data_IF_070076248269
#
_entry.id   IF_070076248269
#
_cell.length_a   1.000
_cell.length_b   1.000
_cell.length_c   1.000
_cell.angle_alpha   90.00
_cell.angle_beta   90.00
_cell.angle_gamma   90.00
#
_symmetry.space_group_name_H-M   'P 1'
#
loop_
_entity.id
_entity.type
_entity.pdbx_description
1 polymer ?
#
# COMPACT_ATOMS: atom_id res chain seq x y z
N UNK A 1 9.51 6.49 19.43
CA UNK A 1 10.08 5.74 18.36
C UNK A 1 11.49 6.21 17.43
N UNK A 2 12.41 5.11 16.73
CA UNK A 2 13.69 5.76 15.80
C UNK A 2 13.43 4.53 15.32
N UNK A 3 13.33 5.25 13.42
CA UNK A 3 13.01 4.35 12.67
C UNK A 3 14.62 4.06 11.78
N UNK A 4 15.42 2.97 11.17
CA UNK A 4 16.33 3.01 10.64
C UNK A 4 16.23 3.56 9.28
N UNK A 5 17.33 3.94 8.68
CA UNK A 5 17.74 4.65 7.64
C UNK A 5 18.33 3.46 6.64
N UNK A 6 18.16 3.47 5.28
CA UNK A 6 18.32 2.27 4.33
C UNK A 6 19.68 3.58 3.54
N UNK A 7 20.71 3.35 3.02
CA UNK A 7 21.37 3.30 2.19
C UNK A 7 21.55 3.70 0.65
N UNK A 8 20.39 4.41 0.94
CA UNK A 8 19.59 4.97 -0.70
C UNK A 8 19.27 6.15 -0.71
N UNK A 9 19.50 7.03 -1.91
CA UNK A 9 18.66 8.19 -2.58
C UNK A 9 17.63 7.56 -3.32
N UNK A 10 16.88 8.85 -3.07
CA UNK A 10 15.17 8.74 -4.49
C UNK A 10 15.56 10.54 -4.65
N UNK A 11 16.02 10.38 -6.17
CA UNK A 11 15.42 11.46 -7.12
C UNK A 11 14.25 11.54 -7.51
N UNK A 12 13.52 12.57 -6.92
CA UNK A 12 11.98 12.71 -7.22
C UNK A 12 11.55 13.34 -8.74
N UNK A 13 12.28 14.04 -9.54
CA UNK A 13 12.42 14.33 -10.58
C UNK A 13 12.65 13.20 -11.65
N UNK A 14 13.35 12.33 -11.25
CA UNK A 14 14.19 10.89 -12.21
C UNK A 14 13.31 10.11 -11.84
N UNK A 15 12.62 9.90 -10.62
CA UNK A 15 11.87 8.54 -9.84
C UNK A 15 12.79 7.45 -10.01
N UNK A 16 13.76 7.63 -9.57
CA UNK A 16 15.33 6.44 -9.58
C UNK A 16 15.54 6.57 -7.99
N UNK A 17 15.95 5.47 -7.61
CA UNK A 17 16.49 4.84 -6.53
C UNK A 17 17.63 4.39 -6.55
N UNK A 18 18.85 5.25 -5.62
CA UNK A 18 20.00 5.00 -6.41
C UNK A 18 20.87 4.07 -4.57
N UNK A 19 21.46 3.22 -4.68
CA UNK A 19 22.50 2.90 -3.59
C UNK A 19 23.68 3.98 -3.10
N UNK A 20 23.76 4.28 -2.14
CA UNK A 20 25.54 5.19 -2.19
C UNK A 20 26.42 4.54 -2.61
N UNK A 21 26.49 3.22 -3.46
CA UNK A 21 27.66 2.32 -4.57
C UNK A 21 27.26 3.42 -5.48
N UNK A 22 26.15 3.72 -5.91
CA UNK A 22 26.10 4.04 -7.58
C UNK A 22 24.86 2.52 -8.30
N UNK A 23 24.61 1.89 -7.49
CA UNK A 23 23.59 0.53 -8.02
C UNK A 23 22.05 1.37 -8.12
N UNK A 24 21.89 1.16 -8.88
CA UNK A 24 20.14 1.88 -9.70
C UNK A 24 19.12 0.26 -9.05
N UNK A 25 18.30 0.72 -8.11
CA UNK A 25 17.24 0.02 -7.86
C UNK A 25 15.82 -0.32 -8.55
N UNK A 26 15.30 -0.59 -8.71
CA UNK A 26 14.06 -0.95 -9.46
C UNK A 26 12.86 -0.51 -8.17
N UNK A 27 12.02 0.68 -8.49
CA UNK A 27 10.99 0.75 -7.65
C UNK A 27 9.54 0.22 -7.76
N UNK A 28 9.40 -0.33 -6.22
CA UNK A 28 8.37 -1.35 -6.37
C UNK A 28 6.85 -0.87 -7.48
N UNK A 29 6.18 0.33 -7.31
CA UNK A 29 5.49 0.56 -8.12
C UNK A 29 5.54 0.16 -9.67
N UNK A 30 6.70 0.50 -10.39
CA UNK A 30 6.84 -0.29 -11.62
C UNK A 30 7.15 -1.92 -11.73
N UNK A 31 7.51 -2.54 -10.43
CA UNK A 31 7.19 -3.84 -10.10
C UNK A 31 6.07 -4.17 -10.59
N UNK A 32 5.21 -3.90 -9.57
CA UNK A 32 3.56 -4.10 -9.84
C UNK A 32 2.86 -3.64 -10.93
N UNK A 33 2.92 -2.84 -11.84
CA UNK A 33 2.84 -2.57 -13.28
C UNK A 33 2.65 -3.20 -14.16
N UNK A 34 4.29 -3.66 -13.78
CA UNK A 34 4.60 -4.99 -14.99
C UNK A 34 4.38 -6.19 -14.47
N UNK A 35 4.42 -6.74 -13.15
CA UNK A 35 4.25 -8.19 -13.16
C UNK A 35 2.75 -8.73 -12.51
N UNK A 36 1.72 -7.43 -12.73
CA UNK A 36 0.22 -7.63 -11.93
C UNK A 36 -0.48 -6.65 -12.46
N UNK A 37 -0.29 -6.02 -12.63
CA UNK A 37 -0.62 -4.49 -13.11
C UNK A 37 -0.88 -4.32 -14.25
N UNK A 38 -0.40 -4.66 -15.32
CA UNK A 38 -0.23 -4.62 -16.60
C UNK A 38 -1.29 -3.49 -17.81
N UNK A 39 -2.26 -3.63 -17.46
CA UNK A 39 -3.05 -2.95 -18.06
C UNK A 39 -3.90 -2.05 -17.44
N UNK A 40 -3.29 -1.88 -16.05
CA UNK A 40 -4.21 -0.76 -15.10
C UNK A 40 -4.50 0.70 -15.80
N UNK A 41 -3.47 1.11 -16.82
CA UNK A 41 -3.97 2.64 -17.49
C UNK A 41 -4.08 2.27 -18.79
N UNK A 42 -4.35 1.12 -19.36
CA UNK A 42 -4.93 1.02 -21.15
C UNK A 42 -6.14 1.57 -21.18
N UNK A 43 -5.31 2.18 -22.16
CA UNK A 43 -6.56 3.11 -23.17
C UNK A 43 -6.82 4.59 -22.23
N UNK A 44 -6.07 5.19 -21.26
CA UNK A 44 -6.59 6.63 -20.91
C UNK A 44 -5.37 7.11 -21.46
N UNK A 45 -5.71 8.72 -21.49
CA UNK A 45 -5.19 9.40 -22.75
C UNK A 45 -4.17 9.88 -21.90
N UNK A 46 -2.62 10.04 -22.28
CA UNK A 46 -0.84 10.30 -21.53
C UNK A 46 -1.20 11.99 -20.96
N UNK A 47 -1.93 12.73 -21.44
CA UNK A 47 -2.40 14.15 -20.73
C UNK A 47 -3.05 14.21 -19.61
N UNK A 48 -4.33 13.00 -19.60
CA UNK A 48 -5.11 12.98 -18.47
C UNK A 48 -4.05 12.49 -17.44
N UNK A 49 -3.50 11.27 -17.49
CA UNK A 49 -2.66 10.61 -16.70
C UNK A 49 -1.60 11.35 -16.07
N UNK A 50 -0.81 12.36 -17.06
CA UNK A 50 -0.03 13.52 -16.68
C UNK A 50 -0.08 14.68 -15.83
N UNK A 51 -1.86 14.66 -16.42
CA UNK A 51 -2.30 15.76 -15.25
C UNK A 51 -2.38 15.15 -14.02
N UNK A 52 -3.21 14.12 -13.57
CA UNK A 52 -3.39 13.66 -12.75
C UNK A 52 -2.02 13.27 -11.77
N UNK A 53 -1.18 12.84 -12.30
CA UNK A 53 -0.24 12.72 -11.88
C UNK A 53 0.50 13.87 -11.17
N UNK A 54 0.61 15.10 -11.65
CA UNK A 54 0.98 15.92 -11.41
C UNK A 54 0.61 16.96 -10.13
N UNK A 55 -1.44 16.70 -10.45
CA UNK A 55 -2.05 17.02 -8.94
C UNK A 55 -1.68 16.13 -8.16
N UNK A 56 -2.04 14.58 -8.35
CA UNK A 56 -1.34 13.98 -6.69
C UNK A 56 -0.03 13.93 -6.33
N UNK A 57 1.40 14.02 -7.22
CA UNK A 57 2.59 15.00 -6.48
C UNK A 57 1.91 16.52 -5.57
N UNK A 58 1.46 17.62 -6.07
CA UNK A 58 1.06 18.44 -5.28
C UNK A 58 0.17 18.20 -4.03
N UNK A 59 -0.88 17.07 -4.18
CA UNK A 59 -1.38 17.29 -2.90
C UNK A 59 -0.36 16.60 -1.61
N UNK A 60 0.90 15.34 -2.39
CA UNK A 60 1.04 14.55 -1.55
C UNK A 60 2.59 15.76 -0.84
N UNK A 61 3.00 16.39 -1.81
CA UNK A 61 3.61 17.77 -1.16
C UNK A 61 2.87 18.50 0.39
N UNK A 62 1.94 18.81 -0.08
CA UNK A 62 1.03 19.92 0.44
C UNK A 62 0.66 18.88 2.28
N UNK A 63 0.59 17.86 2.37
CA UNK A 63 0.46 16.79 2.93
C UNK A 63 2.02 16.58 4.08
N UNK A 64 2.95 16.15 2.91
CA UNK A 64 4.07 16.68 3.61
C UNK A 64 4.50 17.32 4.55
N UNK A 65 4.29 18.90 3.48
CA UNK A 65 4.72 19.83 4.59
C UNK A 65 3.77 20.55 5.71
N UNK A 66 2.69 19.80 5.86
CA UNK A 66 1.61 20.13 7.12
C UNK A 66 2.70 19.33 7.62
N UNK A 67 2.49 17.91 7.87
CA UNK A 67 3.77 17.09 8.60
C UNK A 67 4.42 17.45 9.12
N UNK A 68 5.69 17.84 7.92
CA UNK A 68 6.94 17.84 8.82
C UNK A 68 7.52 19.23 9.02
N UNK A 69 6.55 20.70 8.97
CA UNK A 69 6.79 22.28 9.40
C UNK A 69 5.54 22.78 9.24
N UNK A 70 4.34 21.93 9.73
CA UNK A 70 3.16 22.49 9.91
C UNK A 70 2.46 23.44 8.88
N UNK A 71 3.32 23.59 7.30
CA UNK A 71 2.70 24.40 6.57
C UNK A 71 0.98 24.17 6.47
N UNK A 72 -0.18 24.76 6.46
CA UNK A 72 -1.40 24.80 6.15
C UNK A 72 -1.83 25.60 5.42
N UNK A 73 -1.45 25.89 4.11
CA UNK A 73 -1.92 26.63 3.02
C UNK A 73 -3.42 26.30 2.93
N UNK A 74 -4.22 27.58 2.63
CA UNK A 74 -5.81 27.10 2.24
C UNK A 74 -6.08 26.02 1.27
N UNK A 75 -6.25 25.22 1.16
CA UNK A 75 -6.50 23.75 0.04
C UNK A 75 -7.55 23.09 0.82
N UNK A 76 -8.68 22.48 -0.03
CA UNK A 76 -9.72 21.74 0.21
C UNK A 76 -9.08 20.31 0.81
N UNK A 77 -8.01 20.00 -0.38
CA UNK A 77 -7.24 18.46 0.25
C UNK A 77 -6.05 18.41 1.33
N UNK A 78 -5.79 19.50 1.60
CA UNK A 78 -4.91 19.35 2.77
C UNK A 78 -6.21 19.59 3.77
N UNK A 79 -7.11 19.92 3.78
CA UNK A 79 -8.33 20.08 4.97
C UNK A 79 -8.90 18.57 4.63
N UNK A 80 -9.39 18.03 4.10
CA UNK A 80 -9.59 16.78 3.87
C UNK A 80 -8.35 15.59 4.38
N UNK A 81 -7.07 15.96 4.30
CA UNK A 81 -6.33 15.06 4.67
C UNK A 81 -6.21 15.15 6.24
N UNK A 82 -5.99 16.48 7.12
CA UNK A 82 -6.08 16.93 8.59
C UNK A 82 -7.28 16.57 8.80
N UNK A 83 -8.50 16.39 8.49
CA UNK A 83 -9.70 15.94 8.83
C UNK A 83 -9.33 14.36 9.03
N UNK A 84 -9.13 13.74 8.25
CA UNK A 84 -8.97 12.35 8.14
C UNK A 84 -7.74 12.00 9.54
N UNK A 85 -6.89 12.56 9.45
CA UNK A 85 -5.74 12.55 10.60
C UNK A 85 -6.61 12.46 11.81
N UNK A 86 -7.14 13.92 12.23
CA UNK A 86 -7.79 14.24 13.28
C UNK A 86 -8.85 13.57 13.74
N UNK A 87 -9.86 13.19 13.13
CA UNK A 87 -10.74 11.78 13.11
C UNK A 87 -10.35 10.80 13.26
N UNK A 88 -9.39 10.26 13.28
CA UNK A 88 -8.25 8.60 13.30
C UNK A 88 -7.22 8.57 14.51
N UNK A 89 -6.94 10.21 14.65
CA UNK A 89 -6.06 10.00 16.10
C UNK A 89 -4.67 9.46 15.12
N UNK A 90 -4.07 10.04 13.95
CA UNK A 90 -3.23 9.47 13.74
C UNK A 90 -2.29 10.14 14.04
N UNK A 91 -1.22 9.57 14.46
CA UNK A 91 -0.13 10.49 15.41
C UNK A 91 1.13 10.16 14.15
N UNK A 92 1.32 11.06 13.63
CA UNK A 92 2.90 11.15 12.70
C UNK A 92 3.91 10.63 13.13
N UNK A 93 4.69 9.76 12.36
CA UNK A 93 6.44 9.36 12.55
C UNK A 93 7.01 9.86 11.79
N UNK A 94 6.47 10.01 10.78
CA UNK A 94 7.46 10.34 9.45
C UNK A 94 6.86 10.38 7.85
N UNK A 95 7.16 10.75 6.92
CA UNK A 95 6.87 11.26 5.91
C UNK A 95 7.81 10.66 4.46
N UNK A 96 7.74 10.26 3.45
CA UNK A 96 8.22 9.42 2.40
C UNK A 96 9.54 8.98 3.31
N UNK A 97 9.46 8.02 4.26
CA UNK A 97 10.20 6.63 4.56
C UNK A 97 10.63 5.67 3.82
N UNK A 98 12.12 6.08 2.94
CA UNK A 98 12.51 5.27 2.02
C UNK A 98 13.07 4.00 2.82
N UNK A 99 12.38 2.61 2.10
CA UNK A 99 12.60 1.21 2.00
C UNK A 99 13.04 0.62 1.21
N UNK A 100 14.22 -0.33 1.62
CA UNK A 100 14.68 -0.90 0.50
C UNK A 100 15.15 -2.33 1.19
N UNK A 101 14.97 -3.82 0.12
CA UNK A 101 16.18 -4.96 0.27
C UNK A 101 18.00 -4.49 0.20
N UNK A 102 18.01 -3.38 -0.18
CA UNK A 102 19.32 -3.30 -0.63
C UNK A 102 20.42 -4.11 -1.55
N UNK A 103 19.51 -4.86 -2.15
CA UNK A 103 19.64 -5.61 -3.02
C UNK A 103 19.53 -5.10 -4.41
N UNK A 104 17.80 -5.15 -4.80
CA UNK A 104 17.23 -4.70 -6.07
C UNK A 104 16.30 -4.11 -6.00
N UNK A 105 15.28 -3.55 -5.06
CA UNK A 105 14.17 -3.16 -4.49
C UNK A 105 14.31 -2.10 -4.07
N UNK A 106 13.68 -0.81 -4.00
CA UNK A 106 13.22 0.44 -2.98
C UNK A 106 11.67 0.85 -3.29
N UNK A 107 11.87 1.60 -2.27
CA UNK A 107 10.50 2.91 -2.59
C UNK A 107 10.70 3.65 -1.36
N UNK A 108 9.70 4.42 -1.67
CA UNK A 108 9.19 5.39 -0.57
C UNK A 108 8.04 5.25 0.06
N UNK A 109 7.43 5.30 1.50
CA UNK A 109 6.79 4.83 2.01
C UNK A 109 6.15 6.66 2.89
N UNK A 110 4.85 7.10 1.71
CA UNK A 110 4.05 8.39 1.86
C UNK A 110 4.04 8.78 3.53
N UNK A 111 3.32 8.04 4.16
CA UNK A 111 3.25 8.25 5.28
C UNK A 111 3.28 6.99 7.05
N UNK A 112 4.17 7.23 7.48
CA UNK A 112 4.18 6.12 8.79
C UNK A 112 3.74 7.03 10.02
N UNK A 113 2.93 6.27 10.57
CA UNK A 113 2.06 6.72 12.23
C UNK A 113 2.56 5.80 13.39
N UNK A 114 2.86 6.48 14.13
CA UNK A 114 3.10 5.69 15.61
C UNK A 114 1.77 4.79 16.49
N UNK A 115 1.82 4.19 16.49
CA UNK A 115 0.93 3.31 17.91
C UNK A 115 1.03 3.13 19.06
N UNK A 116 2.12 2.51 18.81
CA UNK A 116 3.03 1.93 20.26
C UNK A 116 4.26 1.70 20.45
N UNK A 117 5.50 1.89 21.03
CA UNK A 117 6.72 1.54 21.03
C UNK A 117 7.31 0.51 20.21
N UNK A 118 6.27 -0.47 19.74
CA UNK A 118 7.08 -1.02 18.36
C UNK A 118 5.94 -1.20 17.54
N UNK A 119 4.98 -0.84 17.47
CA UNK A 119 4.25 -0.78 16.56
C UNK A 119 3.37 0.15 15.57
N UNK A 120 4.08 0.33 14.21
CA UNK A 120 3.62 1.95 13.06
C UNK A 120 2.41 1.48 12.18
N UNK A 121 1.66 2.13 11.74
CA UNK A 121 0.35 1.77 10.74
C UNK A 121 0.76 2.85 9.66
N UNK A 122 0.94 2.52 8.48
CA UNK A 122 1.74 2.70 7.20
C UNK A 122 0.31 3.04 6.10
N UNK A 123 0.26 4.08 5.58
CA UNK A 123 -0.03 4.83 5.01
C UNK A 123 0.23 5.42 3.42
N UNK A 124 -0.48 5.28 2.19
CA UNK A 124 -0.60 5.80 0.82
C UNK A 124 -1.53 6.85 0.36
N UNK A 125 -0.97 7.72 0.31
CA UNK A 125 -2.12 8.77 -0.12
C UNK A 125 -2.67 8.70 -2.01
N UNK A 126 -3.90 8.37 -2.03
CA UNK A 126 -4.28 8.29 -3.23
C UNK A 126 -5.62 9.53 -3.63
N UNK A 127 -5.22 10.02 -4.99
CA UNK A 127 -5.61 11.17 -5.10
C UNK A 127 -7.19 10.92 -6.97
N UNK A 128 -6.49 9.61 -7.37
CA UNK A 128 -7.24 9.32 -7.94
C UNK A 128 -9.16 8.79 -7.99
N UNK A 129 -9.74 8.91 -9.50
CA UNK A 129 -11.25 9.28 -9.31
C UNK A 129 -11.97 7.92 -8.28
N UNK A 130 -11.13 6.66 -8.53
CA UNK A 130 -11.45 5.42 -7.97
C UNK A 130 -10.68 5.15 -7.30
N UNK A 131 -10.42 4.27 -6.51
CA UNK A 131 -9.69 3.63 -5.19
C UNK A 131 -9.71 2.40 -5.73
N UNK A 132 -8.13 2.04 -6.28
CA UNK A 132 -7.83 0.62 -6.44
C UNK A 132 -7.21 -0.41 -5.43
N UNK A 133 -8.61 -0.75 -4.47
CA UNK A 133 -8.57 -1.29 -3.42
C UNK A 133 -6.90 -2.43 -3.36
N UNK A 134 -6.44 -3.54 -4.54
CA UNK A 134 -6.19 -4.27 -4.72
C UNK A 134 -4.73 -4.21 -5.16
N UNK A 135 -4.53 -2.78 -5.87
CA UNK A 135 -3.35 -2.52 -6.53
C UNK A 135 -2.62 -2.05 -4.85
N UNK A 136 -3.46 -0.96 -3.90
CA UNK A 136 -2.61 -0.49 -2.96
C UNK A 136 -2.34 -1.17 -1.94
N UNK A 137 -3.36 -2.40 -1.92
CA UNK A 137 -2.97 -3.87 -1.32
C UNK A 137 -1.58 -4.49 -1.27
N UNK A 138 -1.32 -4.96 -2.67
CA UNK A 138 -0.47 -4.93 -2.87
C UNK A 138 0.85 -3.84 -2.73
N UNK A 139 0.85 -3.11 -3.40
CA UNK A 139 1.59 -1.84 -2.82
C UNK A 139 2.18 -1.85 -1.37
N UNK A 140 1.22 -1.62 -0.27
CA UNK A 140 1.73 -1.60 0.65
C UNK A 140 1.59 -2.84 1.51
N UNK A 141 1.54 -3.60 1.11
CA UNK A 141 2.20 -5.44 1.74
C UNK A 141 3.36 -5.25 1.09
N UNK A 142 4.45 -4.89 0.05
CA UNK A 142 5.54 -4.55 -0.25
C UNK A 142 6.35 -4.08 0.57
N UNK A 143 5.24 -2.74 0.94
CA UNK A 143 6.05 -1.93 1.49
C UNK A 143 6.39 -2.06 2.79
N UNK A 144 5.08 -2.86 3.77
CA UNK A 144 5.46 -3.33 5.10
C UNK A 144 6.28 -4.44 5.12
N UNK A 145 6.47 -5.47 4.23
CA UNK A 145 7.58 -6.51 3.90
C UNK A 145 8.92 -5.96 4.18
N UNK A 146 9.09 -4.43 3.18
CA UNK A 146 10.78 -3.86 2.97
C UNK A 146 11.09 -3.09 4.68
N UNK A 147 9.80 -2.74 5.03
CA UNK A 147 9.89 -1.90 6.30
C UNK A 147 10.15 -2.51 7.46
N UNK A 148 9.43 -3.55 7.43
CA UNK A 148 10.01 -4.73 8.98
C UNK A 148 11.22 -5.09 8.72
N UNK A 149 11.72 -5.49 7.46
CA UNK A 149 13.28 -6.18 6.65
C UNK A 149 13.95 -4.42 8.09
N UNK A 150 14.10 -3.99 7.01
CA UNK A 150 14.79 -2.37 7.80
C UNK A 150 14.68 -2.43 9.11
N UNK A 151 13.86 -2.29 10.15
CA UNK A 151 13.27 -2.16 11.24
C UNK A 151 12.78 -3.29 12.13
N UNK A 152 13.79 -4.30 12.55
CA UNK A 152 13.46 -5.89 12.48
C UNK A 152 12.40 -6.09 13.85
N UNK A 153 12.66 -5.08 14.53
CA UNK A 153 12.34 -4.38 16.11
C UNK A 153 10.61 -3.87 16.27
N UNK A 154 10.21 -3.37 14.84
CA UNK A 154 8.97 -2.48 14.61
C UNK A 154 8.24 -3.68 13.49
N UNK A 155 6.68 -3.76 13.79
CA UNK A 155 5.34 -4.51 13.43
C UNK A 155 4.89 -3.49 12.55
N UNK A 156 4.57 -3.23 11.25
CA UNK A 156 3.56 -3.07 10.93
C UNK A 156 2.12 -3.52 11.10
N UNK A 157 1.18 -3.03 11.83
CA UNK A 157 0.04 -3.12 11.83
C UNK A 157 -1.57 -3.29 11.29
N UNK A 158 -0.78 -2.25 10.28
CA UNK A 158 -2.52 -1.70 9.37
C UNK A 158 -1.80 -1.23 8.48
N UNK A 159 -2.63 -1.59 7.19
CA UNK A 159 -2.29 -0.54 5.75
C UNK A 159 -3.59 0.17 5.51
N UNK A 160 -3.01 1.41 5.32
CA UNK A 160 -4.57 2.56 4.52
C UNK A 160 -3.92 3.31 3.53
N UNK A 161 -4.92 3.58 2.70
CA UNK A 161 -5.38 4.06 1.57
C UNK A 161 -5.59 5.53 2.27
N UNK A 162 -5.26 6.74 2.14
CA UNK A 162 -5.65 7.96 2.48
C UNK A 162 -6.09 8.93 1.20
N UNK A 163 -7.27 8.30 0.76
CA UNK A 163 -8.18 8.48 -0.01
C UNK A 163 -8.79 10.31 -0.35
N UNK A 164 -8.02 11.14 -1.23
CA UNK A 164 -7.99 12.33 -1.09
C UNK A 164 -8.62 12.41 -2.30
N UNK A 165 -10.22 13.27 -2.56
CA UNK A 165 -10.85 13.49 -3.93
C UNK A 165 -11.82 14.67 -4.00
N UNK A 166 -11.57 15.97 -4.42
CA UNK A 166 -12.14 17.34 -4.20
C UNK A 166 -12.60 17.68 -2.85
N UNK A 167 -11.56 17.64 -2.09
CA UNK A 167 -12.12 18.06 -0.67
C UNK A 167 -12.77 17.00 0.27
N UNK A 168 -12.78 15.69 -0.22
CA UNK A 168 -13.09 14.79 0.64
C UNK A 168 -12.01 13.46 0.62
N UNK A 169 -11.73 13.65 2.27
CA UNK A 169 -11.08 12.64 2.50
C UNK A 169 -11.43 11.30 3.23
N UNK A 170 -11.05 10.03 3.04
CA UNK A 170 -11.33 8.83 3.31
C UNK A 170 -10.10 8.36 3.72
N UNK A 171 -9.99 7.65 5.48
CA UNK A 171 -8.98 6.43 5.36
C UNK A 171 -10.00 4.67 5.22
N UNK A 172 -9.17 3.99 4.37
CA UNK A 172 -9.26 2.81 3.69
C UNK A 172 -8.62 1.82 4.17
N UNK A 173 -8.46 1.22 5.51
CA UNK A 173 -8.19 0.20 5.38
C UNK A 173 -7.84 -0.93 4.53
N UNK A 174 -6.55 -1.32 4.07
CA UNK A 174 -6.46 -2.69 3.12
C UNK A 174 -5.98 -3.77 3.48
N UNK A 175 -6.40 -4.99 3.01
CA UNK A 175 -5.93 -6.24 3.69
C UNK A 175 -4.27 -6.34 3.16
N UNK A 176 -3.56 -6.75 4.07
CA UNK A 176 -2.33 -7.27 4.50
C UNK A 176 -1.99 -8.57 3.04
N UNK A 177 -1.12 -8.42 2.16
CA UNK A 177 -0.92 -9.96 1.38
C UNK A 177 0.07 -10.80 1.82
N UNK A 178 -0.23 -11.75 2.08
CA UNK A 178 0.52 -13.11 2.49
C UNK A 178 2.13 -13.04 1.98
N UNK A 179 3.02 -12.87 3.25
CA UNK A 179 4.74 -12.74 3.48
C UNK A 179 4.88 -13.50 2.07
N UNK A 180 4.31 -15.18 1.49
CA UNK A 180 5.14 -15.56 0.60
C UNK A 180 4.61 -15.17 -1.11
N UNK A 181 3.61 -14.73 -1.01
CA UNK A 181 2.97 -14.34 -2.04
C UNK A 181 4.00 -13.27 -2.52
N UNK A 182 4.10 -12.03 -1.43
CA UNK A 182 5.13 -10.37 -1.59
C UNK A 182 6.60 -11.36 -2.06
N UNK A 183 7.25 -12.25 -1.43
CA UNK A 183 8.16 -12.62 -1.61
C UNK A 183 8.27 -13.56 -3.02
N UNK A 184 7.00 -14.04 -3.45
CA UNK A 184 7.30 -15.04 -5.12
C UNK A 184 7.09 -13.45 -5.97
N UNK A 185 6.92 -12.70 -5.56
CA UNK A 185 6.37 -11.02 -6.59
C UNK A 185 7.82 -10.62 -6.73
N UNK A 186 8.69 -10.18 -5.53
CA UNK A 186 9.61 -9.26 -5.55
C UNK A 186 10.82 -10.57 -5.86
N UNK A 187 10.92 -11.49 -6.14
CA UNK A 187 11.92 -12.75 -6.17
C UNK A 187 12.02 -13.92 -7.31
N UNK A 188 10.95 -14.06 -7.47
CA UNK A 188 10.72 -14.97 -8.12
C UNK A 188 10.49 -14.54 -9.69
N UNK A 189 11.88 -15.06 -10.86
CA UNK A 189 11.77 -14.63 -11.93
C UNK A 189 10.83 -15.15 -13.13
N UNK A 190 10.12 -16.13 -12.61
CA UNK A 190 9.02 -16.89 -13.21
C UNK A 190 8.28 -15.46 -13.62
N UNK A 191 7.11 -15.26 -14.52
CA UNK A 191 5.78 -14.52 -14.74
C UNK A 191 5.24 -14.97 -13.58
N UNK A 192 4.69 -14.67 -12.93
CA UNK A 192 3.54 -14.79 -11.86
C UNK A 192 1.82 -14.56 -12.62
N UNK A 193 1.60 -15.93 -13.10
CA UNK A 193 0.08 -16.07 -13.67
C UNK A 193 -0.58 -16.23 -12.27
N UNK A 194 -0.67 -15.01 -11.23
CA UNK A 194 -1.64 -14.49 -10.13
C UNK A 194 -2.83 -13.57 -10.63
N UNK A 195 -3.61 -14.08 -11.13
CA UNK A 195 -4.53 -13.19 -11.04
C UNK A 195 -4.70 -11.95 -9.35
N UNK A 196 -4.65 -10.83 -9.49
CA UNK A 196 -3.74 -10.12 -8.93
C UNK A 196 -4.99 -9.75 -8.14
N UNK A 197 -6.34 -10.02 -8.76
CA UNK A 197 -7.59 -10.07 -7.64
C UNK A 197 -8.59 -10.99 -7.41
N UNK A 198 -7.54 -12.25 -7.83
CA UNK A 198 -8.29 -13.36 -7.24
C UNK A 198 -8.40 -14.11 -5.76
N UNK A 199 -9.47 -14.33 -5.07
CA UNK A 199 -9.35 -14.52 -3.60
C UNK A 199 -8.25 -14.97 -2.95
N UNK A 200 -7.67 -14.46 -2.46
CA UNK A 200 -6.28 -15.54 -1.42
C UNK A 200 -6.82 -16.55 -0.70
N UNK A 201 -5.47 -17.28 -0.74
CA UNK A 201 -5.61 -18.79 -0.69
C UNK A 201 -6.51 -19.42 0.53
N UNK A 202 -6.30 -17.91 1.51
CA UNK A 202 -6.41 -18.59 2.94
C UNK A 202 -8.43 -18.34 3.05
N UNK A 203 -9.15 -17.46 2.10
CA UNK A 203 -10.23 -17.03 1.88
C UNK A 203 -10.65 -18.56 0.93
N UNK A 204 -10.43 -19.19 -0.10
CA UNK A 204 -10.71 -19.89 -0.85
C UNK A 204 -10.40 -21.82 0.27
N UNK A 205 -9.63 -21.46 1.19
CA UNK A 205 -9.67 -22.14 2.09
C UNK A 205 -11.09 -22.50 2.98
N UNK A 206 -11.25 -21.28 3.66
CA UNK A 206 -12.44 -20.93 4.03
C UNK A 206 -13.95 -21.28 3.08
N UNK A 207 -13.64 -20.79 2.30
CA UNK A 207 -15.05 -20.94 0.68
C UNK A 207 -14.76 -22.17 0.85
N UNK A 208 -14.47 -23.38 0.70
CA UNK A 208 -14.37 -24.42 0.43
C UNK A 208 -14.75 -25.41 1.95
N UNK A 209 -14.12 -24.87 2.91
CA UNK A 209 -14.92 -25.28 4.48
C UNK A 209 -15.96 -24.90 4.35
N UNK A 210 -16.82 -23.80 4.26
CA UNK A 210 -18.22 -23.53 4.28
C UNK A 210 -18.96 -23.65 2.99
N UNK A 211 -18.49 -24.59 2.08
CA UNK A 211 -19.21 -25.29 1.09
C UNK A 211 -19.66 -26.53 1.83
N UNK A 212 -18.25 -26.86 2.11
CA UNK A 212 -18.19 -28.33 2.99
C UNK A 212 -19.44 -28.23 4.15
N UNK A 213 -19.37 -27.58 4.95
CA UNK A 213 -20.31 -27.16 6.40
C UNK A 213 -21.99 -27.30 5.44
N UNK A 214 -21.95 -26.45 4.49
CA UNK A 214 -23.26 -26.07 3.98
C UNK A 214 -23.72 -27.64 3.40
N UNK A 215 -23.21 -28.31 2.52
CA UNK A 215 -23.58 -29.47 2.28
C UNK A 215 -23.90 -30.37 3.28
N UNK A 216 -22.91 -30.53 4.62
CA UNK A 216 -22.91 -31.38 5.61
C UNK A 216 -24.30 -31.07 6.54
N UNK A 217 -24.63 -29.85 6.76
CA UNK A 217 -26.03 -29.32 7.06
C UNK A 217 -26.98 -29.48 6.15
N UNK A 218 -27.17 -29.76 5.25
CA UNK A 218 -28.51 -30.32 4.14
C UNK A 218 -28.59 -31.84 3.95
N UNK A 219 -27.33 -32.72 4.20
CA UNK A 219 -27.59 -34.07 4.40
C UNK A 219 -28.16 -34.25 5.69
N UNK A 220 -27.80 -33.28 7.14
CA UNK A 220 -28.17 -33.82 8.08
C UNK A 220 -29.82 -33.16 8.14
N UNK A 221 -30.17 -32.30 7.80
CA UNK A 221 -31.38 -31.79 7.53
C UNK A 221 -32.66 -32.57 6.92
N UNK A 222 -32.05 -33.63 5.74
CA UNK A 222 -32.80 -34.60 4.90
C UNK A 222 -32.94 -35.89 5.88
N UNK A 223 -31.81 -36.02 6.38
CA UNK A 223 -31.85 -37.05 7.46
C UNK A 223 -32.84 -37.12 8.77
N UNK A 224 -33.05 -35.69 9.30
CA UNK A 224 -33.92 -35.11 10.05
C UNK A 224 -35.50 -35.35 9.81
N UNK A 225 -36.05 -34.93 8.23
CA UNK A 225 -36.97 -35.01 7.57
C UNK A 225 -37.50 -36.17 7.38
N UNK A 226 -36.54 -37.16 7.29
CA UNK A 226 -36.90 -38.53 6.85
C UNK A 226 -37.29 -39.57 8.18
N UNK A 227 -37.42 -39.03 9.58
CA UNK A 227 -37.79 -39.24 10.52
C UNK A 227 -39.12 -39.08 11.14
#
# INVERSE_FOLDING_TARGET
MTLNDVPVRFDADAHTYTMVDGTVLSGVTGLLKERLFPTQYAGVDPEVLNNAAAYGSAVHRMCEAYDTVGAYPENEDLHAYVGVKNEYELEHLCSEYLVSDCEKYASCIDKVYEVDDNTVDIADIKTTYRLDKEYVSWQLSVYAYLFEKVNPCIKVRNLYAIHIKKGVGKLVQVERKDVIAVEGLLYTTEPMNVDPYAMPSKWREREDELIKYTHLMEVYKRKVEDI
#
